data_IF_533904406277
#
_entry.id   IF_533904406277
#
_cell.length_a   1.000
_cell.length_b   1.000
_cell.length_c   1.000
_cell.angle_alpha   90.00
_cell.angle_beta   90.00
_cell.angle_gamma   90.00
#
_symmetry.space_group_name_H-M   'P 1'
#
loop_
_entity.id
_entity.type
_entity.pdbx_description
1 polymer ?
#
# COMPACT_ATOMS: atom_id res chain seq x y z
N UNK A 1 20.30 16.73 8.01
CA UNK A 1 19.25 16.43 8.65
C UNK A 1 17.80 17.13 8.57
N UNK A 2 16.69 16.90 8.29
CA UNK A 2 15.67 17.11 7.44
C UNK A 2 15.38 18.13 9.10
N UNK A 3 14.49 19.46 8.90
CA UNK A 3 14.12 20.68 9.49
C UNK A 3 12.69 20.76 8.75
N UNK A 4 12.20 20.19 7.83
CA UNK A 4 10.73 20.30 7.52
C UNK A 4 10.49 19.24 6.90
N UNK A 5 8.63 18.72 7.61
CA UNK A 5 8.38 17.75 7.54
C UNK A 5 6.71 17.89 7.18
N UNK A 6 6.25 17.26 5.70
CA UNK A 6 4.71 17.45 5.52
C UNK A 6 4.97 16.16 5.81
N UNK A 7 3.60 15.54 6.69
CA UNK A 7 2.84 14.15 6.95
C UNK A 7 1.53 13.84 6.24
N UNK A 8 1.75 13.15 5.47
CA UNK A 8 0.47 12.55 4.38
C UNK A 8 -0.08 12.12 4.35
N UNK A 9 -1.68 11.66 4.90
CA UNK A 9 -2.17 10.74 5.48
C UNK A 9 -3.97 10.48 4.38
N UNK A 10 -4.17 9.92 3.23
CA UNK A 10 -5.19 9.51 2.62
C UNK A 10 -6.06 8.73 3.74
N UNK A 11 -7.13 9.25 3.75
CA UNK A 11 -8.17 8.55 4.60
C UNK A 11 -9.47 8.43 3.19
N UNK A 12 -10.41 7.08 3.79
CA UNK A 12 -11.50 6.68 3.38
C UNK A 12 -12.28 5.51 4.19
N UNK A 13 -13.65 6.65 5.02
CA UNK A 13 -14.30 5.62 5.45
C UNK A 13 -13.50 4.95 7.10
N UNK A 14 -12.31 5.66 7.54
CA UNK A 14 -11.19 5.22 8.33
C UNK A 14 -10.74 6.38 9.67
N UNK A 15 -10.90 6.12 10.95
CA UNK A 15 -10.90 6.94 11.73
C UNK A 15 -9.27 7.09 11.71
N UNK A 16 -8.86 8.23 11.56
CA UNK A 16 -6.99 8.38 11.91
C UNK A 16 -6.73 9.27 12.90
N UNK A 17 -7.88 10.35 13.68
CA UNK A 17 -7.35 10.63 14.64
C UNK A 17 -6.45 10.54 16.15
N UNK A 18 -6.14 9.59 16.52
CA UNK A 18 -5.63 8.57 16.76
C UNK A 18 -3.90 8.48 16.99
N UNK A 19 -3.61 8.23 15.13
CA UNK A 19 -2.64 8.33 14.35
C UNK A 19 -2.43 10.08 14.17
N UNK A 20 -3.18 10.90 13.81
CA UNK A 20 -2.62 12.12 13.82
C UNK A 20 -2.21 12.66 15.36
N UNK A 21 -2.88 12.09 16.38
CA UNK A 21 -2.31 12.62 17.43
C UNK A 21 -0.93 12.04 18.11
N UNK A 22 -0.78 11.11 17.91
CA UNK A 22 0.58 10.49 17.44
C UNK A 22 1.60 11.19 17.19
N UNK A 23 1.30 11.28 15.96
CA UNK A 23 2.42 11.93 15.00
C UNK A 23 2.84 13.11 15.33
N UNK A 24 1.81 14.03 15.90
CA UNK A 24 1.68 15.44 16.37
C UNK A 24 2.38 15.75 17.48
N UNK A 25 2.49 14.73 18.52
CA UNK A 25 3.17 14.44 19.49
C UNK A 25 4.87 13.84 19.46
N UNK A 26 4.57 13.18 18.74
CA UNK A 26 6.13 12.74 18.81
C UNK A 26 7.43 14.26 17.56
N UNK A 27 6.34 14.37 16.83
CA UNK A 27 7.02 15.77 15.81
C UNK A 27 7.28 17.20 17.05
N UNK A 28 6.63 16.74 17.67
CA UNK A 28 6.66 18.22 18.72
C UNK A 28 7.67 17.95 19.89
N UNK A 29 8.00 16.83 20.04
CA UNK A 29 9.31 16.18 20.91
C UNK A 29 10.52 16.45 20.34
N UNK A 30 10.98 16.82 18.86
CA UNK A 30 11.73 17.14 18.12
C UNK A 30 12.21 18.96 18.29
N UNK A 31 13.06 19.22 18.78
CA UNK A 31 13.76 20.55 18.72
C UNK A 31 13.53 20.90 17.46
N UNK A 32 13.24 21.93 16.89
CA UNK A 32 13.78 23.01 15.53
C UNK A 32 12.69 21.69 14.41
N UNK A 33 12.28 20.89 14.75
CA UNK A 33 11.65 20.05 13.46
C UNK A 33 9.96 21.57 13.07
N UNK A 34 9.77 22.13 12.01
CA UNK A 34 8.72 22.46 11.68
C UNK A 34 8.48 21.29 10.84
N UNK A 35 6.89 21.13 10.59
CA UNK A 35 5.61 19.92 10.62
C UNK A 35 4.28 20.46 10.12
N UNK A 36 4.23 19.57 9.42
CA UNK A 36 2.57 19.61 8.99
C UNK A 36 1.74 18.21 9.27
N UNK A 37 0.74 18.01 9.23
CA UNK A 37 0.04 16.85 9.01
C UNK A 37 -1.53 17.18 8.25
N UNK A 38 -1.10 16.79 7.23
CA UNK A 38 -2.37 16.79 6.35
C UNK A 38 -3.38 15.43 5.99
N UNK A 39 -4.76 15.47 6.48
CA UNK A 39 -5.33 14.31 6.20
C UNK A 39 -6.57 14.66 5.11
N UNK A 40 -6.11 13.76 4.39
CA UNK A 40 -7.16 14.18 2.56
C UNK A 40 -8.21 12.97 2.71
N UNK A 41 -9.39 13.45 3.22
CA UNK A 41 -10.57 12.35 2.95
C UNK A 41 -11.15 12.36 1.59
N UNK A 42 -11.26 11.44 1.16
CA UNK A 42 -11.46 10.77 -0.38
C UNK A 42 -13.17 10.57 -0.39
N UNK A 43 -13.93 11.59 -0.10
CA UNK A 43 -15.31 11.10 -0.32
C UNK A 43 -15.88 10.39 0.75
N UNK A 44 -15.52 10.12 2.03
CA UNK A 44 -16.03 9.18 2.90
C UNK A 44 -17.65 9.88 2.92
N UNK A 45 -18.35 8.34 3.12
CA UNK A 45 -19.60 8.57 3.76
C UNK A 45 -19.93 8.18 5.22
N UNK A 46 -18.96 6.92 5.78
CA UNK A 46 -18.86 6.79 6.91
C UNK A 46 -19.28 8.19 8.15
N UNK A 47 -20.25 8.22 8.45
CA UNK A 47 -20.25 10.02 9.19
C UNK A 47 -19.45 9.47 10.92
N UNK A 48 -19.17 8.77 11.23
CA UNK A 48 -18.84 8.52 12.84
C UNK A 48 -16.94 8.73 12.56
N UNK A 49 -16.40 8.02 11.08
CA UNK A 49 -14.97 8.33 10.81
C UNK A 49 -15.23 9.80 10.66
N UNK A 50 -15.81 10.34 9.96
CA UNK A 50 -15.68 11.71 9.21
C UNK A 50 -16.00 13.02 10.45
N UNK A 51 -16.78 12.54 11.73
CA UNK A 51 -17.03 13.76 12.88
C UNK A 51 -15.75 13.25 13.92
N UNK A 52 -14.98 11.98 13.76
CA UNK A 52 -13.87 11.97 14.53
C UNK A 52 -12.77 12.71 14.15
N UNK A 53 -12.77 12.30 12.62
CA UNK A 53 -11.70 13.50 12.01
C UNK A 53 -11.22 14.65 12.19
N UNK A 54 -12.91 15.56 11.76
CA UNK A 54 -12.63 17.14 12.37
C UNK A 54 -12.10 17.14 13.30
N UNK A 55 -12.21 16.49 14.48
CA UNK A 55 -11.29 16.85 15.63
C UNK A 55 -9.97 17.29 15.36
N UNK A 56 -9.32 16.61 13.70
CA UNK A 56 -7.79 16.70 13.80
C UNK A 56 -7.76 18.61 13.40
N UNK A 57 -8.52 19.23 12.71
CA UNK A 57 -8.53 20.66 12.51
C UNK A 57 -8.34 21.53 14.32
N UNK A 58 -8.39 20.76 15.30
CA UNK A 58 -7.75 21.45 16.44
C UNK A 58 -6.49 21.13 17.00
N UNK A 59 -5.94 20.10 16.23
CA UNK A 59 -4.42 20.09 16.81
C UNK A 59 -3.64 21.09 16.15
N UNK A 60 -2.78 21.45 17.02
CA UNK A 60 -1.92 22.61 16.15
C UNK A 60 -0.80 22.09 14.88
N UNK A 61 -0.75 22.46 14.07
CA UNK A 61 -0.14 22.01 12.40
C UNK A 61 -0.73 20.94 11.80
N UNK A 62 -2.23 20.88 12.38
CA UNK A 62 -2.97 19.46 11.62
C UNK A 62 -4.01 19.95 10.45
N UNK A 63 -4.04 19.69 9.63
CA UNK A 63 -5.03 20.06 8.34
C UNK A 63 -5.72 18.76 8.10
N UNK A 64 -7.57 19.15 8.22
CA UNK A 64 -8.26 17.45 7.74
C UNK A 64 -9.37 18.23 6.43
N UNK A 65 -8.75 17.70 5.12
CA UNK A 65 -9.16 18.50 4.00
C UNK A 65 -10.38 17.44 3.63
N UNK A 66 -11.77 17.41 3.48
CA UNK A 66 -12.45 17.19 2.81
C UNK A 66 -12.60 16.48 1.30
N UNK A 67 -12.70 16.07 0.56
CA UNK A 67 -13.10 15.71 -0.72
C UNK A 67 -14.68 15.71 -1.07
N UNK A 68 -15.40 16.45 -1.75
CA UNK A 68 -16.78 15.49 -2.02
C UNK A 68 -16.79 14.63 -3.13
N UNK A 69 -15.93 13.77 -3.23
CA UNK A 69 -16.35 12.48 -4.23
C UNK A 69 -14.98 11.78 -4.23
N UNK A 70 -14.97 10.09 -3.91
CA UNK A 70 -13.79 9.58 -3.95
C UNK A 70 -13.54 9.57 -5.63
N UNK A 71 -12.26 9.89 -5.30
CA UNK A 71 -11.00 9.64 -6.62
C UNK A 71 -10.36 8.76 -7.00
N UNK A 72 -9.88 7.79 -5.81
CA UNK A 72 -9.17 6.87 -5.53
C UNK A 72 -7.59 6.97 -5.23
N UNK A 73 -6.93 5.90 -4.22
CA UNK A 73 -5.73 5.95 -4.02
C UNK A 73 -4.48 6.60 -5.06
N UNK A 74 -4.44 6.63 -5.60
CA UNK A 74 -3.44 7.36 -6.97
C UNK A 74 -3.53 8.59 -6.82
N UNK A 75 -4.74 9.00 -7.09
CA UNK A 75 -5.67 10.67 -7.22
C UNK A 75 -5.36 11.61 -5.62
N UNK A 76 -5.07 10.83 -4.95
CA UNK A 76 -5.53 11.32 -3.59
C UNK A 76 -4.54 11.72 -3.15
N UNK A 77 -3.69 11.11 -3.10
CA UNK A 77 -1.88 10.53 -2.92
C UNK A 77 -1.31 12.00 -3.79
N UNK A 78 -1.54 12.40 -4.84
CA UNK A 78 -1.27 13.16 -5.69
C UNK A 78 -1.72 14.28 -5.50
N UNK A 79 -2.92 14.39 -4.56
CA UNK A 79 -3.58 15.44 -4.42
C UNK A 79 -3.08 16.10 -2.70
N UNK A 80 -2.77 15.43 -2.22
CA UNK A 80 -2.21 15.87 -1.02
C UNK A 80 -0.41 16.28 -0.86
N UNK A 81 0.55 15.18 -1.80
CA UNK A 81 1.27 16.63 -2.00
C UNK A 81 1.27 17.63 -3.09
N UNK A 82 0.21 17.36 -3.35
CA UNK A 82 0.16 18.81 -4.23
C UNK A 82 -0.25 20.10 -3.16
N UNK A 83 -1.10 20.14 -1.81
CA UNK A 83 -1.51 20.55 -0.35
C UNK A 83 0.14 20.64 0.25
N UNK A 84 1.55 20.01 0.38
CA UNK A 84 2.38 19.81 0.83
C UNK A 84 3.53 21.24 0.80
N UNK A 85 3.39 21.64 1.76
CA UNK A 85 4.57 23.24 1.77
C UNK A 85 6.03 22.69 2.21
N UNK A 86 5.88 21.62 2.46
CA UNK A 86 7.88 21.26 2.91
C UNK A 86 8.33 20.40 1.97
N UNK A 87 9.62 20.43 1.85
CA UNK A 87 10.81 19.65 1.01
C UNK A 87 10.37 18.19 0.79
N UNK A 88 9.97 17.40 2.19
CA UNK A 88 10.11 16.28 2.77
C UNK A 88 8.68 15.47 2.89
N UNK A 89 8.07 15.03 2.19
CA UNK A 89 6.81 14.26 2.31
C UNK A 89 6.82 13.15 3.07
N UNK A 90 6.08 12.69 3.66
CA UNK A 90 6.12 11.55 4.39
C UNK A 90 4.88 11.43 4.31
N UNK A 91 4.54 9.78 3.69
CA UNK A 91 3.11 9.31 3.82
C UNK A 91 2.74 7.79 4.32
N UNK A 92 1.58 8.05 5.15
CA UNK A 92 0.68 6.87 5.98
C UNK A 92 -0.24 6.89 5.46
N UNK A 93 -0.77 5.20 5.05
CA UNK A 93 -1.81 4.74 5.24
C UNK A 93 -2.48 5.13 6.59
N UNK A 94 -3.93 5.72 6.65
CA UNK A 94 -4.77 6.09 7.68
C UNK A 94 -5.03 4.97 8.31
N UNK A 95 -5.13 3.97 8.69
CA UNK A 95 -5.11 2.48 8.96
C UNK A 95 -4.40 1.66 9.56
N UNK A 96 -2.74 2.16 9.66
CA UNK A 96 -1.42 1.84 10.12
C UNK A 96 -1.70 2.36 11.91
N UNK A 97 -0.45 2.13 12.28
CA UNK A 97 -0.28 2.60 13.81
C UNK A 97 1.38 2.81 14.37
N UNK A 98 1.55 4.10 15.03
CA UNK A 98 2.74 4.03 15.41
C UNK A 98 3.65 3.47 16.46
N UNK A 99 4.26 2.24 16.28
CA UNK A 99 5.18 1.37 16.99
C UNK A 99 6.86 1.76 17.39
N UNK A 100 6.73 3.00 17.91
CA UNK A 100 8.01 3.08 17.85
C UNK A 100 7.76 5.10 18.52
N UNK A 101 8.75 4.93 19.14
CA UNK A 101 8.78 6.65 19.78
C UNK A 101 10.06 7.57 18.71
N UNK A 102 10.91 6.41 18.46
CA UNK A 102 12.00 7.23 17.38
C UNK A 102 11.56 7.45 15.79
N UNK A 103 10.09 6.83 15.70
CA UNK A 103 9.47 6.87 14.35
C UNK A 103 10.02 8.03 13.32
N UNK A 104 9.65 9.15 13.44
CA UNK A 104 10.00 10.29 13.06
C UNK A 104 11.63 10.90 13.02
N UNK A 105 12.10 10.42 14.00
CA UNK A 105 14.01 10.78 13.94
C UNK A 105 14.53 9.90 12.71
N UNK A 106 13.84 8.22 12.95
CA UNK A 106 14.53 7.56 12.08
C UNK A 106 14.49 7.96 10.47
N UNK A 107 13.56 8.46 9.76
CA UNK A 107 13.17 9.15 9.04
C UNK A 107 14.21 10.81 8.97
N UNK A 108 14.43 11.61 9.71
CA UNK A 108 15.53 12.94 9.38
C UNK A 108 16.72 13.15 8.73
N UNK A 109 17.25 11.56 8.32
CA UNK A 109 18.60 12.00 8.10
C UNK A 109 18.32 10.65 6.59
N UNK A 110 17.88 10.92 5.89
CA UNK A 110 17.40 10.15 4.61
C UNK A 110 18.69 9.49 3.45
N UNK A 111 19.17 8.82 2.85
CA UNK A 111 20.29 8.61 2.53
C UNK A 111 19.89 8.37 0.87
N UNK A 112 18.19 8.62 0.34
CA UNK A 112 18.20 8.06 -0.63
C UNK A 112 17.06 8.99 -1.21
N UNK A 113 16.60 9.56 -2.22
CA UNK A 113 15.42 10.09 -2.53
C UNK A 113 13.84 9.48 -1.76
N UNK A 114 13.67 8.64 -2.01
CA UNK A 114 12.90 7.95 -1.25
C UNK A 114 13.28 6.58 -0.81
N UNK A 115 12.47 6.94 0.77
CA UNK A 115 12.86 5.70 1.62
C UNK A 115 11.34 4.50 2.50
N UNK A 116 11.71 4.01 2.40
CA UNK A 116 10.46 3.15 2.31
C UNK A 116 10.40 2.53 4.15
N UNK A 117 9.66 2.27 4.96
CA UNK A 117 10.10 2.50 6.58
C UNK A 117 9.36 1.10 6.38
N UNK A 118 8.34 0.28 5.87
CA UNK A 118 7.61 -0.90 5.57
C UNK A 118 6.57 -1.16 6.86
N UNK A 119 6.12 -2.17 6.97
CA UNK A 119 4.91 -2.56 7.91
C UNK A 119 5.18 -3.93 8.87
N UNK A 120 4.95 -3.46 9.91
CA UNK A 120 5.11 -4.71 10.90
C UNK A 120 3.40 -5.52 10.96
N UNK A 121 3.42 -6.99 10.60
CA UNK A 121 2.06 -7.44 10.72
C UNK A 121 1.77 -7.58 12.45
N UNK A 122 0.86 -7.10 13.31
CA UNK A 122 0.26 -8.01 14.19
C UNK A 122 -0.52 -9.00 14.34
N UNK A 123 -0.84 -10.05 14.73
CA UNK A 123 -1.19 -11.34 14.74
C UNK A 123 -2.66 -10.99 14.87
N UNK A 124 -3.57 -11.34 13.62
CA UNK A 124 -5.40 -11.48 13.73
C UNK A 124 -5.90 -12.49 15.34
N UNK A 125 -6.48 -11.95 15.72
CA UNK A 125 -7.28 -12.69 16.48
C UNK A 125 -7.67 -13.80 15.65
N UNK A 126 -8.56 -13.48 14.46
CA UNK A 126 -8.83 -14.92 13.77
C UNK A 126 -7.27 -15.85 13.39
N UNK A 127 -6.75 -16.92 13.81
CA UNK A 127 -5.97 -17.95 13.27
C UNK A 127 -6.52 -18.28 11.57
N UNK A 128 -7.72 -18.45 11.31
CA UNK A 128 -7.89 -18.49 10.24
C UNK A 128 -8.03 -17.33 8.83
N UNK A 129 -7.51 -16.31 9.36
CA UNK A 129 -7.68 -14.96 8.45
C UNK A 129 -6.06 -14.74 7.53
N UNK A 130 -6.84 -15.23 6.29
CA UNK A 130 -6.07 -15.22 4.63
C UNK A 130 -4.79 -14.59 4.47
N UNK A 131 -5.66 -13.11 4.74
CA UNK A 131 -4.34 -12.13 5.13
C UNK A 131 -3.39 -11.83 5.93
N UNK A 132 -3.74 -12.26 7.06
CA UNK A 132 -2.84 -12.17 8.05
C UNK A 132 -1.68 -12.78 7.41
N UNK A 133 -2.24 -13.85 7.54
CA UNK A 133 -0.89 -15.43 7.29
C UNK A 133 -0.34 -14.61 6.07
N UNK A 134 -0.65 -14.31 4.76
CA UNK A 134 -0.14 -14.12 3.70
C UNK A 134 0.71 -13.10 3.81
N UNK A 135 0.46 -11.65 4.66
CA UNK A 135 1.11 -10.65 5.07
C UNK A 135 2.19 -10.80 5.79
N UNK A 136 1.78 -11.98 7.22
CA UNK A 136 3.37 -12.11 8.09
C UNK A 136 3.97 -12.83 7.23
N UNK A 137 3.61 -14.11 6.50
CA UNK A 137 4.85 -15.01 5.84
C UNK A 137 5.56 -13.74 4.80
N UNK A 138 5.17 -12.80 3.96
CA UNK A 138 5.92 -11.86 3.24
C UNK A 138 6.29 -11.60 4.48
N UNK A 139 6.49 -10.26 5.46
CA UNK A 139 7.20 -9.91 5.87
C UNK A 139 8.46 -10.68 6.58
N UNK A 140 8.20 -11.76 6.87
CA UNK A 140 9.14 -12.72 7.23
C UNK A 140 10.29 -12.94 6.42
N UNK A 141 9.92 -13.04 5.29
CA UNK A 141 10.72 -13.35 3.83
C UNK A 141 11.75 -12.24 3.58
N UNK A 142 10.97 -10.88 3.60
CA UNK A 142 11.67 -9.71 2.87
C UNK A 142 12.10 -9.23 3.94
N UNK A 143 12.97 -9.10 4.65
CA UNK A 143 14.17 -8.02 5.15
C UNK A 143 14.63 -6.59 4.28
N UNK A 144 14.66 -5.90 4.87
CA UNK A 144 15.11 -4.03 4.30
C UNK A 144 16.31 -4.50 3.92
N UNK A 145 17.25 -5.28 3.99
CA UNK A 145 18.58 -5.66 3.43
C UNK A 145 18.08 -6.63 1.72
N UNK A 146 17.23 -7.43 2.40
CA UNK A 146 16.70 -8.32 0.99
C UNK A 146 16.12 -7.13 -0.16
N UNK A 147 14.71 -6.25 0.18
CA UNK A 147 14.33 -5.38 -0.51
C UNK A 147 15.51 -4.71 -1.48
N UNK A 148 16.23 -4.34 -0.71
CA UNK A 148 17.33 -3.35 -0.99
C UNK A 148 18.50 -4.17 -2.28
N UNK A 149 18.26 -5.66 -2.72
CA UNK A 149 18.87 -6.24 -3.33
C UNK A 149 18.02 -5.79 -5.07
N UNK A 150 16.46 -5.14 -4.69
CA UNK A 150 16.19 -4.73 -5.47
C UNK A 150 14.92 -3.79 -5.71
N UNK A 151 15.35 -3.05 -5.05
CA UNK A 151 14.18 -1.80 -4.35
C UNK A 151 13.07 -1.46 -4.44
N UNK A 152 12.93 -1.46 -5.92
CA UNK A 152 11.42 -0.63 -6.54
C UNK A 152 10.52 -1.73 -7.18
N UNK A 153 11.25 -3.60 -7.00
CA UNK A 153 10.05 -4.59 -7.06
C UNK A 153 8.83 -4.70 -5.83
N UNK A 154 9.54 -4.34 -5.07
CA UNK A 154 8.56 -4.05 -3.52
C UNK A 154 8.20 -2.94 -2.34
N UNK A 155 8.52 -1.52 -3.66
CA UNK A 155 7.82 -0.20 -3.06
C UNK A 155 6.20 -1.03 -2.71
N UNK A 156 6.15 0.17 -1.69
CA UNK A 156 4.76 -0.17 -0.75
C UNK A 156 4.88 1.55 -0.58
N UNK A 157 3.26 1.74 -0.65
CA UNK A 157 2.94 3.51 -0.23
C UNK A 157 2.37 3.15 1.26
N UNK A 158 2.09 2.34 1.85
CA UNK A 158 1.37 2.43 2.91
C UNK A 158 2.47 3.53 4.29
N UNK A 159 3.67 3.76 4.43
CA UNK A 159 5.02 3.96 5.08
C UNK A 159 6.02 4.31 4.16
N UNK A 160 6.41 5.33 3.59
CA UNK A 160 7.38 6.16 2.92
C UNK A 160 7.36 7.24 3.17
N UNK A 161 8.75 8.15 2.82
CA UNK A 161 9.78 9.07 2.90
C UNK A 161 9.93 9.74 1.33
N UNK A 162 9.84 10.43 1.14
CA UNK A 162 10.43 11.17 -0.38
C UNK A 162 10.60 12.88 -0.36
N UNK A 163 11.30 13.09 -1.20
CA UNK A 163 11.53 14.81 -1.70
C UNK A 163 10.34 15.59 -2.27
N UNK A 164 9.98 16.37 -2.13
CA UNK A 164 8.45 16.91 -3.05
C UNK A 164 8.82 17.02 -4.91
N UNK A 165 10.09 17.01 -4.84
CA UNK A 165 10.53 17.35 -6.19
C UNK A 165 10.07 15.74 -7.09
N UNK A 166 10.11 14.60 -6.40
CA UNK A 166 9.89 13.26 -7.01
C UNK A 166 8.07 13.34 -7.69
N UNK A 167 7.47 13.93 -6.83
CA UNK A 167 5.72 14.13 -7.37
C UNK A 167 6.16 15.43 -8.39
N UNK A 168 7.32 15.82 -8.95
CA UNK A 168 7.43 17.26 -9.98
C UNK A 168 7.16 16.03 -11.36
N UNK A 169 8.07 15.17 -11.23
CA UNK A 169 8.67 14.14 -12.35
C UNK A 169 7.38 12.50 -12.44
N UNK A 170 7.50 12.13 -11.23
CA UNK A 170 6.69 10.67 -11.05
C UNK A 170 5.14 10.92 -10.28
N UNK A 171 4.23 10.79 -10.50
CA UNK A 171 2.81 11.06 -10.49
C UNK A 171 2.60 9.60 -10.32
N UNK A 172 1.54 9.06 -9.12
CA UNK A 172 0.63 8.01 -9.24
C UNK A 172 0.03 7.86 -10.68
N UNK A 173 0.23 6.70 -11.17
CA UNK A 173 -0.65 6.91 -12.26
C UNK A 173 -2.34 6.46 -12.01
N UNK A 174 -3.06 8.08 -12.35
CA UNK A 174 -4.24 8.20 -12.13
C UNK A 174 -5.32 7.08 -13.16
N UNK A 175 -4.92 6.16 -14.00
CA UNK A 175 -5.18 5.38 -15.01
C UNK A 175 -5.75 3.74 -14.04
N UNK A 176 -5.39 3.93 -12.71
CA UNK A 176 -5.04 2.85 -11.51
C UNK A 176 -6.43 3.13 -11.23
N UNK A 177 -7.35 2.87 -11.21
CA UNK A 177 -8.82 3.82 -10.44
C UNK A 177 -9.55 2.33 -9.80
N UNK A 178 -8.71 0.94 -9.72
CA UNK A 178 -9.22 -0.12 -9.14
C UNK A 178 -7.84 -0.39 -7.89
N UNK A 179 -8.37 -1.41 -7.32
CA UNK A 179 -7.38 -1.60 -6.12
C UNK A 179 -5.70 -2.49 -6.49
N UNK A 180 -4.65 -2.00 -6.51
CA UNK A 180 -3.72 -3.34 -6.60
C UNK A 180 -3.14 -2.42 -7.55
N UNK A 181 -1.25 -2.79 -7.43
CA UNK A 181 -0.38 -2.48 -8.34
C UNK A 181 -0.31 -1.12 -8.95
N UNK A 182 -0.72 0.23 -8.37
CA UNK A 182 -0.70 1.27 -8.27
C UNK A 182 1.13 2.11 -7.54
N UNK A 183 1.46 1.29 -6.52
CA UNK A 183 2.40 1.05 -6.08
C UNK A 183 3.53 0.86 -6.78
N UNK A 184 3.70 -0.63 -7.50
CA UNK A 184 4.56 -1.10 -8.23
C UNK A 184 4.45 -0.41 -9.45
N UNK A 185 3.80 0.49 -9.94
CA UNK A 185 3.61 1.24 -11.34
C UNK A 185 4.55 2.61 -10.80
N UNK A 186 3.86 3.19 -9.34
CA UNK A 186 4.70 3.98 -8.99
C UNK A 186 5.90 3.68 -8.85
N UNK A 187 6.98 2.74 -8.33
CA UNK A 187 8.25 2.15 -8.06
C UNK A 187 8.65 1.87 -9.33
N UNK A 188 8.14 1.56 -10.25
CA UNK A 188 8.48 1.61 -11.54
C UNK A 188 8.80 2.73 -12.30
N UNK A 189 8.18 3.89 -12.24
CA UNK A 189 8.63 5.22 -12.50
C UNK A 189 9.36 5.80 -11.57
N UNK A 190 9.61 5.47 -10.48
CA UNK A 190 10.74 6.22 -9.30
C UNK A 190 12.49 5.36 -10.74
N UNK A 191 12.21 4.08 -10.88
CA UNK A 191 13.04 3.81 -11.66
C UNK A 191 13.76 4.21 -12.81
N UNK A 192 12.76 4.22 -13.45
CA UNK A 192 13.23 4.77 -15.03
C UNK A 192 13.56 6.32 -14.92
N UNK A 193 12.91 7.10 -14.05
CA UNK A 193 13.15 8.37 -13.47
C UNK A 193 14.68 8.93 -12.80
N UNK A 194 15.42 7.80 -12.48
CA UNK A 194 16.67 7.31 -12.16
C UNK A 194 16.28 7.98 -10.23
N UNK A 195 15.15 8.20 -9.86
CA UNK A 195 15.40 8.66 -8.08
C UNK A 195 15.62 7.37 -7.30
N UNK A 196 16.68 7.66 -6.64
CA UNK A 196 16.73 6.48 -5.71
C UNK A 196 16.48 6.18 -4.57
N UNK A 197 15.85 4.61 -4.42
CA UNK A 197 14.82 4.16 -2.84
C UNK A 197 15.93 3.50 -2.36
N UNK A 198 15.53 3.38 -1.34
CA UNK A 198 16.00 2.96 0.04
C UNK A 198 14.82 2.01 0.91
N UNK A 199 14.95 1.11 1.39
CA UNK A 199 14.39 0.06 2.53
C UNK A 199 14.78 0.37 3.87
N UNK A 200 14.17 0.79 4.95
CA UNK A 200 14.79 0.96 6.19
C UNK A 200 13.44 0.05 6.87
N UNK A 201 14.58 -0.46 8.27
CA UNK A 201 13.05 -1.40 9.40
C UNK A 201 12.90 0.26 9.95
N UNK A 202 12.22 1.13 9.75
CA UNK A 202 11.17 1.75 10.57
C UNK A 202 9.99 1.70 10.48
N UNK A 203 9.05 0.42 10.48
CA UNK A 203 7.77 0.36 10.43
C UNK A 203 6.41 0.72 11.20
N UNK A 204 5.49 0.99 10.47
CA UNK A 204 4.54 1.22 11.05
C UNK A 204 3.68 -0.59 11.39
N UNK A 205 2.59 -0.08 12.29
CA UNK A 205 2.04 -1.54 12.86
C UNK A 205 0.80 -1.47 12.16
N UNK A 206 0.25 -2.84 11.83
CA UNK A 206 -1.19 -3.03 10.95
C UNK A 206 -1.70 -4.49 11.74
N UNK A 207 -2.99 -4.17 12.31
CA UNK A 207 -3.35 -5.06 12.51
C UNK A 207 -5.22 -5.24 12.21
N UNK A 208 -5.42 -4.71 10.71
CA UNK A 208 -7.06 -4.89 10.85
C UNK A 208 -7.29 -5.47 9.42
N UNK A 209 -7.38 -6.24 9.72
CA UNK A 209 -7.53 -7.56 8.38
C UNK A 209 -9.03 -7.55 7.91
N UNK A 210 -9.10 -7.57 6.59
CA UNK A 210 -10.39 -7.91 6.33
C UNK A 210 -11.15 -9.38 6.33
N UNK A 211 -12.11 -9.40 6.29
CA UNK A 211 -12.40 -11.13 6.19
C UNK A 211 -11.86 -11.54 4.92
N UNK A 212 -12.03 -13.09 4.98
CA UNK A 212 -11.35 -13.66 3.53
C UNK A 212 -12.00 -13.60 2.35
N UNK A 213 -13.48 -13.72 2.58
CA UNK A 213 -14.22 -13.74 1.71
C UNK A 213 -14.18 -11.97 0.81
N UNK A 214 -13.96 -11.01 1.55
CA UNK A 214 -13.51 -9.56 1.30
C UNK A 214 -12.08 -9.27 0.45
N UNK A 215 -10.97 -10.18 1.67
CA UNK A 215 -9.70 -10.31 1.10
C UNK A 215 -9.74 -10.84 -0.59
N UNK A 216 -10.51 -11.82 -0.66
CA UNK A 216 -10.16 -12.81 -2.08
C UNK A 216 -10.70 -12.05 -2.90
N UNK A 217 -12.10 -11.25 -2.70
CA UNK A 217 -12.23 -9.66 -3.79
C UNK A 217 -11.81 -9.26 -3.96
N UNK A 218 -10.47 -8.24 -3.16
CA UNK A 218 -9.73 -7.30 -3.21
C UNK A 218 -8.77 -7.64 -4.27
N UNK A 219 -8.34 -8.91 -4.06
CA UNK A 219 -7.54 -9.97 -4.88
C UNK A 219 -7.46 -10.24 -6.16
N UNK A 220 -8.66 -10.55 -6.60
CA UNK A 220 -9.58 -10.63 -7.92
C UNK A 220 -9.34 -9.57 -8.44
N UNK A 221 -10.40 -8.26 -8.05
CA UNK A 221 -9.95 -7.18 -8.91
C UNK A 221 -8.47 -6.46 -8.91
N UNK A 222 -7.20 -6.67 -7.67
CA UNK A 222 -5.88 -6.44 -7.93
C UNK A 222 -5.42 -7.54 -9.60
N UNK A 223 -6.36 -8.51 -9.49
CA UNK A 223 -5.40 -9.34 -10.80
C UNK A 223 -5.90 -8.98 -11.85
N UNK A 224 -7.24 -8.31 -12.15
CA UNK A 224 -7.59 -7.57 -12.98
C UNK A 224 -6.93 -6.57 -13.74
N UNK A 225 -6.45 -5.78 -12.37
CA UNK A 225 -5.58 -4.45 -12.67
C UNK A 225 -4.62 -5.24 -13.23
N UNK A 226 -3.84 -6.00 -12.12
CA UNK A 226 -2.64 -6.76 -13.50
C UNK A 226 -2.75 -6.97 -14.76
N UNK A 227 -4.08 -7.80 -15.19
CA UNK A 227 -4.09 -8.07 -16.30
C UNK A 227 -4.29 -6.96 -17.36
N UNK A 228 -5.05 -5.89 -17.04
CA UNK A 228 -5.08 -4.50 -17.76
C UNK A 228 -3.80 -4.12 -18.02
N UNK A 229 -2.97 -4.02 -16.81
CA UNK A 229 -1.59 -3.23 -17.12
C UNK A 229 -0.27 -4.11 -17.35
N UNK A 230 -0.88 -4.93 -17.94
CA UNK A 230 0.32 -6.48 -17.99
C UNK A 230 1.75 -5.83 -18.80
N UNK A 231 1.33 -5.30 -19.33
CA UNK A 231 2.57 -4.76 -20.53
C UNK A 231 3.78 -4.16 -19.68
N UNK A 232 2.73 -2.94 -18.73
CA UNK A 232 3.92 -2.41 -18.13
C UNK A 232 3.81 -2.90 -16.79
N UNK A 233 3.49 -3.14 -16.37
CA UNK A 233 4.08 -4.35 -14.97
C UNK A 233 5.15 -5.47 -15.52
N UNK A 234 4.90 -6.06 -16.29
CA UNK A 234 5.67 -6.94 -17.07
C UNK A 234 6.96 -7.15 -16.03
N UNK A 235 7.24 -8.44 -15.23
CA UNK A 235 8.55 -8.64 -14.94
C UNK A 235 8.15 -8.70 -13.48
N UNK A 236 7.50 -7.71 -12.65
CA UNK A 236 7.38 -7.13 -11.65
C UNK A 236 5.90 -8.51 -10.54
N UNK A 237 5.51 -9.18 -11.15
CA UNK A 237 4.02 -9.84 -11.09
C UNK A 237 4.70 -11.56 -11.39
N UNK A 238 4.46 -12.49 -10.08
CA UNK A 238 5.27 -13.65 -9.80
C UNK A 238 4.26 -14.76 -10.53
N UNK A 239 2.80 -14.36 -10.29
CA UNK A 239 1.49 -14.70 -10.81
C UNK A 239 1.78 -14.29 -12.85
N UNK A 240 2.00 -13.34 -13.41
CA UNK A 240 2.39 -13.15 -14.41
C UNK A 240 2.94 -13.79 -15.26
N UNK A 241 4.55 -13.97 -13.99
CA UNK A 241 5.51 -14.53 -14.89
C UNK A 241 5.10 -16.25 -14.95
N UNK A 242 4.52 -16.32 -14.14
CA UNK A 242 3.90 -18.25 -14.32
C UNK A 242 2.63 -18.37 -15.28
N UNK A 243 2.10 -17.06 -15.60
CA UNK A 243 1.34 -17.77 -16.58
C UNK A 243 2.02 -17.73 -18.05
N UNK A 244 2.71 -16.38 -18.54
CA UNK A 244 3.82 -15.92 -19.42
C UNK A 244 4.59 -17.57 -19.90
N UNK A 245 4.69 -17.84 -18.92
CA UNK A 245 5.95 -19.44 -18.41
C UNK A 245 4.56 -20.49 -19.45
N UNK A 246 3.62 -20.47 -18.72
CA UNK A 246 2.82 -21.55 -19.03
C UNK A 246 2.48 -21.33 -20.69
N UNK A 247 1.90 -19.95 -20.97
CA UNK A 247 1.81 -19.87 -22.63
C UNK A 247 2.77 -19.79 -23.39
N UNK A 248 3.91 -19.72 -23.58
CA UNK A 248 5.03 -19.95 -23.97
C UNK A 248 5.58 -21.19 -23.80
N UNK A 249 5.01 -21.94 -23.23
CA UNK A 249 4.93 -23.52 -23.39
C UNK A 249 3.68 -24.28 -23.66
N UNK A 250 2.87 -23.48 -24.03
CA UNK A 250 1.28 -24.17 -24.83
C UNK A 250 0.39 -24.58 -23.74
N UNK A 251 1.02 -24.51 -22.29
CA UNK A 251 -0.01 -25.24 -21.25
C UNK A 251 -0.93 -24.34 -20.54
N UNK A 252 -1.53 -23.43 -21.27
CA UNK A 252 -1.97 -21.92 -20.60
C UNK A 252 -3.59 -22.56 -20.46
N UNK A 253 -4.31 -23.53 -21.82
CA UNK A 253 -5.10 -24.00 -21.62
C UNK A 253 -5.83 -25.24 -20.24
N UNK A 254 -4.49 -25.83 -19.85
CA UNK A 254 -4.66 -26.90 -18.49
C UNK A 254 -5.07 -25.34 -17.22
N UNK A 255 -4.02 -24.69 -17.25
CA UNK A 255 -4.41 -23.67 -15.82
C UNK A 255 -5.92 -22.98 -16.42
N UNK A 256 -6.23 -22.93 -17.65
CA UNK A 256 -7.50 -22.50 -17.63
C UNK A 256 -8.96 -23.38 -17.36
N UNK A 257 -8.41 -24.92 -17.70
CA UNK A 257 -9.55 -25.95 -17.52
C UNK A 257 -9.17 -26.05 -15.89
N UNK A 258 -8.45 -26.13 -15.15
CA UNK A 258 -7.71 -26.55 -14.09
C UNK A 258 -8.92 -25.61 -13.26
N UNK A 259 -8.86 -24.35 -13.45
CA UNK A 259 -9.32 -23.10 -12.81
C UNK A 259 -10.67 -23.24 -13.03
N UNK A 260 -11.50 -22.92 -14.46
CA UNK A 260 -12.72 -23.75 -14.70
C UNK A 260 -13.91 -25.06 -13.71
N UNK A 261 -12.72 -26.02 -13.37
CA UNK A 261 -13.47 -27.08 -12.76
C UNK A 261 -13.21 -26.78 -11.18
N UNK A 262 -12.14 -26.23 -11.07
CA UNK A 262 -11.87 -26.50 -9.00
C UNK A 262 -11.95 -24.48 -8.34
N UNK A 263 -11.91 -23.50 -9.82
CA UNK A 263 -11.93 -22.61 -8.91
C UNK A 263 -12.54 -22.14 -7.78
N UNK A 264 -14.11 -22.45 -7.80
CA UNK A 264 -15.10 -22.18 -6.84
C UNK A 264 -14.72 -22.81 -5.95
N UNK A 265 -14.56 -24.14 -5.80
CA UNK A 265 -14.20 -25.10 -4.95
C UNK A 265 -13.01 -24.36 -3.60
N UNK A 266 -11.86 -23.84 -4.45
CA UNK A 266 -10.83 -23.30 -3.29
C UNK A 266 -11.20 -22.28 -3.21
N UNK A 267 -11.90 -21.34 -3.75
CA UNK A 267 -12.02 -19.93 -3.28
C UNK A 267 -13.06 -20.17 -2.19
N UNK A 268 -14.06 -20.99 -2.55
CA UNK A 268 -15.30 -21.62 -1.26
C UNK A 268 -14.08 -22.01 -0.03
N UNK A 269 -13.05 -22.94 -0.01
CA UNK A 269 -12.61 -23.79 0.63
C UNK A 269 -11.56 -22.25 1.71
N UNK A 270 -10.75 -21.89 0.77
CA UNK A 270 -10.29 -20.38 1.12
C UNK A 270 -10.76 -19.52 1.78
N UNK A 271 -11.82 -19.36 1.71
CA UNK A 271 -13.03 -18.10 2.41
C UNK A 271 -13.50 -19.11 3.81
N UNK A 272 -13.80 -20.05 3.87
CA UNK A 272 -14.79 -20.89 4.64
C UNK A 272 -14.02 -21.60 6.09
N UNK A 273 -12.97 -22.02 5.36
CA UNK A 273 -12.22 -23.80 6.37
C UNK A 273 -10.71 -23.33 6.73
N UNK A 274 -10.48 -23.28 5.21
CA UNK A 274 -8.73 -23.10 5.54
C UNK A 274 -7.69 -22.35 4.71
N UNK A 275 -7.30 -21.56 5.42
CA UNK A 275 -6.52 -20.54 4.71
C UNK A 275 -4.49 -20.82 4.33
N UNK A 276 -4.75 -22.36 3.44
CA UNK A 276 -4.00 -22.45 2.58
C UNK A 276 -3.17 -21.31 1.74
N UNK A 277 -1.66 -20.84 2.09
CA UNK A 277 -1.05 -20.15 1.18
C UNK A 277 -0.35 -20.61 -0.17
N UNK A 278 -0.59 -22.10 -0.22
CA UNK A 278 -0.56 -22.73 -1.70
C UNK A 278 -1.31 -22.99 -2.26
N UNK A 279 -3.02 -23.11 -1.46
CA UNK A 279 -4.21 -22.93 -2.14
C UNK A 279 -4.17 -21.50 -2.96
N UNK A 280 -4.10 -20.51 -1.98
CA UNK A 280 -4.17 -19.66 -2.27
C UNK A 280 -3.13 -18.66 -3.22
N UNK A 281 -1.97 -19.17 -3.93
CA UNK A 281 -1.24 -19.23 -4.92
C UNK A 281 -1.93 -19.66 -6.66
N UNK A 282 -1.98 -20.98 -6.05
CA UNK A 282 -2.96 -21.94 -7.22
C UNK A 282 -3.95 -20.79 -7.72
N UNK A 283 -4.76 -19.98 -6.46
CA UNK A 283 -5.73 -20.13 -7.11
C UNK A 283 -5.39 -18.48 -7.84
N UNK A 284 -4.53 -17.16 -7.68
CA UNK A 284 -4.25 -16.76 -8.15
C UNK A 284 -3.73 -17.00 -9.62
N UNK A 285 -3.05 -17.97 -9.53
CA UNK A 285 -2.19 -18.34 -10.99
C UNK A 285 -3.33 -18.76 -11.62
N UNK A 286 -4.34 -19.55 -11.57
CA UNK A 286 -5.26 -20.19 -12.62
C UNK A 286 -6.38 -18.80 -12.76
N UNK A 287 -6.86 -18.06 -11.86
CA UNK A 287 -7.66 -16.95 -11.65
C UNK A 287 -7.26 -16.00 -12.98
N UNK A 288 -6.01 -15.50 -12.96
CA UNK A 288 -5.39 -15.16 -13.67
C UNK A 288 -5.58 -15.20 -14.96
N UNK A 289 -4.68 -16.85 -15.26
CA UNK A 289 -4.87 -17.62 -16.10
C UNK A 289 -6.15 -17.45 -17.33
N UNK A 290 -7.62 -17.52 -16.28
CA UNK A 290 -9.01 -17.55 -16.58
C UNK A 290 -9.52 -16.09 -17.21
N UNK A 291 -8.38 -14.89 -17.44
CA UNK A 291 -8.97 -13.28 -17.29
C UNK A 291 -8.64 -13.62 -18.69
N UNK A 292 -10.23 -13.27 -19.27
CA UNK A 292 -10.52 -12.91 -20.91
C UNK A 292 -10.58 -11.65 -21.34
N UNK A 293 -10.08 -11.38 -21.88
CA UNK A 293 -10.74 -9.75 -22.66
C UNK A 293 -11.83 -9.55 -22.70
N UNK A 294 -12.30 -8.83 -22.31
CA UNK A 294 -13.83 -8.26 -22.73
C UNK A 294 -13.66 -7.34 -23.80
#
# INVERSE_FOLDING_TARGET
>A
MISELSILIPTYNSKCISLVEKLAQLCSCIPELKYEIIVADDGSRDQVAIISNLLINELEHCHYIRRKENVGRAKIRSFLADQAQYEWLLFLDSDVKIVSDDFIRNYLNPQADVVSGRTKIFPSHDKKNLRSKYETKWATCHSADKLNENPYEHFVTANFICRSKVFDVCRFDERFLQYGYEDTAFGISLKENGFTLQHIYNPVGFDKFDSNSSYLQKVEVSLHTLYRFRDELRGYSQVQKVVEYAAGHHILWLLRLWHCLFGRLIRYVLEKYYPSLLLFNIYKVGYYAAIKFD
#
